data_IF_886885726254
#
_entry.id   IF_886885726254
#
_cell.length_a   1.000
_cell.length_b   1.000
_cell.length_c   1.000
_cell.angle_alpha   90.00
_cell.angle_beta   90.00
_cell.angle_gamma   90.00
#
_symmetry.space_group_name_H-M   'P 1'
#
loop_
_entity.id
_entity.type
_entity.pdbx_description
1 polymer ?
#
# COMPACT_ATOMS: atom_id res chain seq x y z
N UNK A 1 -4.91 -19.08 27.24
CA UNK A 1 -5.04 -18.01 26.55
C UNK A 1 -3.69 -18.21 25.51
N UNK A 2 -3.98 -17.99 23.98
CA UNK A 2 -2.64 -17.95 22.99
C UNK A 2 -2.02 -16.70 23.43
N UNK A 3 -0.27 -16.50 23.66
CA UNK A 3 0.09 -14.93 23.91
C UNK A 3 0.46 -14.90 22.52
N UNK A 4 -0.46 -13.63 21.43
CA UNK A 4 0.29 -13.31 20.07
C UNK A 4 1.02 -12.59 20.41
N UNK A 5 1.69 -12.05 21.02
CA UNK A 5 3.31 -11.44 21.13
C UNK A 5 4.49 -12.40 21.22
N UNK A 6 3.67 -13.61 21.32
CA UNK A 6 5.01 -14.69 21.04
C UNK A 6 6.01 -14.74 19.49
N UNK A 7 4.77 -13.98 18.54
CA UNK A 7 5.10 -14.61 16.86
C UNK A 7 5.69 -13.25 16.77
N UNK A 8 5.70 -11.99 17.34
CA UNK A 8 6.33 -11.03 16.55
C UNK A 8 7.61 -10.52 16.50
N UNK A 9 7.98 -11.26 15.42
CA UNK A 9 9.67 -11.49 14.79
C UNK A 9 10.00 -10.03 15.81
N UNK A 10 10.91 -10.10 16.66
CA UNK A 10 11.75 -8.84 17.22
C UNK A 10 11.97 -8.01 16.11
N UNK A 11 12.35 -6.89 16.21
CA UNK A 11 12.49 -5.80 14.96
C UNK A 11 11.24 -5.98 13.31
N UNK A 12 10.39 -6.64 13.67
CA UNK A 12 9.16 -6.11 12.57
C UNK A 12 9.11 -4.76 12.44
N UNK A 13 8.55 -4.60 10.75
CA UNK A 13 8.40 -3.53 10.57
C UNK A 13 6.67 -3.29 10.99
N UNK A 14 6.14 -2.31 11.88
CA UNK A 14 5.42 -1.58 12.32
C UNK A 14 4.55 -1.04 11.39
N UNK A 15 3.06 -0.53 11.69
CA UNK A 15 2.28 0.31 10.61
C UNK A 15 2.74 1.75 10.49
N UNK A 16 3.40 2.64 11.35
CA UNK A 16 3.93 3.68 11.65
C UNK A 16 5.14 3.74 11.10
N UNK A 17 5.95 2.97 10.84
CA UNK A 17 7.48 2.82 9.58
C UNK A 17 7.48 2.24 8.48
N UNK A 18 6.33 1.33 8.60
CA UNK A 18 5.20 1.20 7.33
C UNK A 18 5.40 1.92 6.39
N UNK A 19 4.02 3.06 6.87
CA UNK A 19 3.32 3.99 6.41
C UNK A 19 4.27 5.21 6.17
N UNK A 20 5.33 5.61 6.40
CA UNK A 20 6.60 6.45 6.81
C UNK A 20 7.50 6.23 5.17
N UNK A 21 7.88 4.86 5.11
CA UNK A 21 8.57 4.18 4.00
C UNK A 21 8.36 4.47 3.32
N UNK A 22 6.50 4.18 2.91
CA UNK A 22 5.98 4.33 2.07
C UNK A 22 5.99 5.40 1.03
N UNK A 23 5.61 6.33 2.27
CA UNK A 23 4.83 7.79 1.60
C UNK A 23 5.77 8.62 1.42
N UNK A 24 7.25 8.52 2.00
CA UNK A 24 8.91 8.63 1.42
C UNK A 24 9.36 8.23 0.27
N UNK A 25 8.96 7.00 -0.01
CA UNK A 25 9.47 6.61 -1.15
C UNK A 25 9.32 7.45 -2.47
N UNK A 26 8.13 8.63 -2.52
CA UNK A 26 8.57 9.28 -3.73
C UNK A 26 8.09 10.75 -3.13
N UNK A 27 8.98 12.10 -3.48
CA UNK A 27 8.45 12.89 -2.92
C UNK A 27 7.52 13.88 -2.91
N UNK A 28 6.79 14.08 -4.28
CA UNK A 28 5.63 13.87 -4.66
C UNK A 28 4.92 13.37 -3.80
N UNK A 29 4.89 12.34 -3.79
CA UNK A 29 3.95 11.38 -2.53
C UNK A 29 3.99 11.93 -1.11
N UNK A 30 5.34 11.91 -0.51
CA UNK A 30 5.74 12.76 0.84
C UNK A 30 4.89 13.99 1.17
N UNK A 31 4.75 15.10 -0.07
CA UNK A 31 4.15 16.13 0.01
C UNK A 31 2.67 15.83 0.09
N UNK A 32 2.28 15.24 -0.84
CA UNK A 32 0.63 15.10 -0.75
C UNK A 32 -0.01 14.33 0.84
N UNK A 33 1.02 12.99 1.41
CA UNK A 33 0.59 12.61 2.20
C UNK A 33 0.79 13.73 3.39
N UNK A 34 1.70 15.09 3.70
CA UNK A 34 1.34 15.63 4.66
C UNK A 34 0.44 16.77 4.48
N UNK A 35 0.31 16.87 3.46
CA UNK A 35 -1.17 17.84 3.19
C UNK A 35 -2.31 16.74 3.86
N UNK A 36 -2.48 16.09 3.61
CA UNK A 36 -3.46 15.61 3.45
C UNK A 36 -3.68 15.06 5.18
N UNK A 37 -2.41 14.79 5.62
CA UNK A 37 -2.94 14.74 7.46
C UNK A 37 -2.35 16.01 7.88
N UNK A 38 -2.41 17.14 7.40
CA UNK A 38 -2.85 18.91 7.67
C UNK A 38 -4.30 18.79 7.78
N UNK A 39 -4.81 18.58 6.63
CA UNK A 39 -6.20 18.82 6.08
C UNK A 39 -7.53 18.28 6.97
N UNK A 40 -7.34 16.50 7.08
CA UNK A 40 -7.95 15.87 7.24
C UNK A 40 -8.04 15.78 9.44
N UNK A 41 -6.85 16.13 10.05
CA UNK A 41 -6.65 15.67 11.57
C UNK A 41 -6.41 17.13 12.20
N UNK A 42 -6.88 17.26 13.52
CA UNK A 42 -6.53 17.99 14.59
C UNK A 42 -5.06 17.55 14.82
N UNK A 43 -4.89 16.73 15.33
CA UNK A 43 -3.75 15.80 15.92
C UNK A 43 -3.46 13.96 15.23
N UNK A 44 -3.39 14.10 13.78
CA UNK A 44 -2.76 12.76 13.32
C UNK A 44 -2.30 11.70 14.42
N UNK A 45 -1.57 11.99 15.35
CA UNK A 45 -0.81 10.89 16.34
C UNK A 45 -1.85 10.13 17.52
N UNK A 46 -3.57 10.45 17.10
CA UNK A 46 -4.43 10.44 18.02
C UNK A 46 -5.42 9.87 17.45
N UNK A 47 -5.78 10.42 16.23
CA UNK A 47 -6.76 10.67 15.52
C UNK A 47 -6.73 9.60 14.36
N UNK A 48 -5.85 9.01 13.83
CA UNK A 48 -5.47 7.86 12.62
C UNK A 48 -6.35 7.05 12.51
N UNK A 49 -6.29 6.84 11.60
CA UNK A 49 -7.01 5.52 10.89
C UNK A 49 -6.26 4.85 9.81
N UNK A 50 -5.53 3.86 9.97
CA UNK A 50 -4.88 3.21 9.05
C UNK A 50 -5.14 2.62 7.92
N UNK A 51 -6.33 2.41 7.86
CA UNK A 51 -6.90 1.19 6.71
C UNK A 51 -7.57 2.79 5.98
N UNK A 52 -8.18 3.70 6.32
CA UNK A 52 -8.88 4.62 5.42
C UNK A 52 -7.84 6.12 4.91
N UNK A 53 -6.79 6.16 5.44
CA UNK A 53 -5.46 7.20 5.20
C UNK A 53 -4.94 6.16 4.33
N UNK A 54 -4.40 5.29 4.45
CA UNK A 54 -3.03 4.57 3.12
C UNK A 54 -4.06 3.83 2.07
N UNK A 55 -5.37 4.56 2.17
CA UNK A 55 -5.93 4.85 0.71
C UNK A 55 -6.33 5.85 0.08
N UNK A 56 -5.65 6.85 0.52
CA UNK A 56 -4.82 8.03 -0.13
C UNK A 56 -3.71 8.04 -0.89
N UNK A 57 -3.34 6.66 -0.47
CA UNK A 57 -1.98 6.74 -1.39
C UNK A 57 -2.04 5.93 -2.53
N UNK A 58 -3.28 4.99 -2.27
CA UNK A 58 -3.98 4.09 -3.54
C UNK A 58 -4.50 5.23 -4.59
N UNK A 59 -5.12 6.34 -4.05
CA UNK A 59 -5.80 7.21 -5.49
C UNK A 59 -4.18 7.64 -5.62
N UNK A 60 -3.19 8.42 -5.19
CA UNK A 60 -2.32 9.17 -5.84
C UNK A 60 -1.43 8.47 -6.74
N UNK A 61 -1.32 7.09 -6.74
CA UNK A 61 -0.72 5.60 -7.07
C UNK A 61 -1.39 5.47 -8.50
N UNK A 62 -2.97 5.83 -8.39
CA UNK A 62 -4.20 5.62 -9.37
C UNK A 62 -3.73 6.35 -10.80
N UNK A 63 -4.19 7.59 -9.44
CA UNK A 63 -3.71 9.08 -10.39
C UNK A 63 -2.97 9.05 -11.34
N UNK A 64 -1.62 9.11 -10.69
CA UNK A 64 -0.06 8.80 -11.48
C UNK A 64 -0.28 7.59 -12.37
N UNK A 65 -0.53 6.59 -12.20
CA UNK A 65 -0.59 5.67 -13.23
C UNK A 65 -1.86 5.89 -14.37
N UNK A 66 -2.93 6.51 -14.37
CA UNK A 66 -3.68 7.51 -14.88
C UNK A 66 -3.23 8.13 -16.12
N UNK A 67 -2.40 9.31 -15.35
CA UNK A 67 -1.75 10.49 -16.40
C UNK A 67 -0.34 9.75 -16.67
N UNK A 68 0.33 8.85 -16.70
CA UNK A 68 1.22 8.07 -17.36
C UNK A 68 2.65 8.81 -16.65
N UNK A 69 2.36 9.11 -15.55
CA UNK A 69 3.34 9.59 -14.58
C UNK A 69 4.19 8.88 -13.64
N UNK A 70 4.68 7.73 -14.14
CA UNK A 70 4.96 6.67 -13.44
C UNK A 70 6.69 6.59 -12.45
N UNK A 71 6.80 7.69 -12.97
CA UNK A 71 8.67 8.31 -12.43
C UNK A 71 8.18 8.01 -10.77
N UNK A 72 8.91 7.63 -10.18
CA UNK A 72 9.00 6.60 -8.83
C UNK A 72 8.20 5.14 -8.75
N UNK A 73 7.80 4.65 -9.46
CA UNK A 73 6.90 3.47 -9.08
C UNK A 73 7.82 2.55 -8.35
N UNK A 74 9.06 2.30 -9.30
CA UNK A 74 10.14 1.17 -8.74
C UNK A 74 10.36 1.22 -7.51
N UNK A 75 10.54 2.92 -6.73
CA UNK A 75 10.60 2.78 -5.42
C UNK A 75 9.24 2.79 -4.29
N UNK A 76 8.31 3.18 -4.87
CA UNK A 76 7.35 2.61 -4.44
C UNK A 76 6.94 1.22 -4.09
N UNK A 77 6.86 0.75 -5.17
CA UNK A 77 6.59 -0.98 -5.08
C UNK A 77 8.42 -1.55 -4.07
N UNK A 78 9.39 -1.03 -4.11
CA UNK A 78 10.40 -1.55 -3.67
C UNK A 78 10.66 -1.45 -1.77
N UNK A 79 9.80 -0.31 -1.71
CA UNK A 79 9.79 0.11 -0.18
C UNK A 79 7.94 -1.13 0.25
N UNK A 80 7.05 -1.03 -0.61
CA UNK A 80 5.76 -2.12 -0.23
C UNK A 80 6.56 -3.29 0.01
N UNK A 81 7.79 -4.10 -1.23
CA UNK A 81 7.88 -5.49 -1.07
C UNK A 81 8.67 -5.34 0.38
N UNK A 82 9.28 -4.36 0.87
CA UNK A 82 10.56 -3.88 1.82
C UNK A 82 9.62 -4.27 3.09
N UNK A 83 8.41 -4.07 3.48
CA UNK A 83 7.09 -3.49 4.26
C UNK A 83 6.40 -5.61 4.31
N UNK A 84 6.25 -5.94 3.24
CA UNK A 84 5.52 -7.33 2.95
C UNK A 84 6.32 -8.69 3.41
N UNK A 85 8.04 -8.42 3.03
CA UNK A 85 8.67 -8.80 3.67
C UNK A 85 8.98 -9.24 5.34
N UNK A 86 9.23 -7.49 5.65
CA UNK A 86 10.00 -7.63 7.17
C UNK A 86 8.86 -7.10 8.34
N UNK A 87 7.07 -6.61 7.98
CA UNK A 87 6.58 -6.16 8.71
C UNK A 87 5.99 -7.42 9.55
N UNK A 88 4.86 -7.03 10.57
CA UNK A 88 4.30 -7.77 11.48
C UNK A 88 2.60 -8.30 10.76
N UNK A 89 2.15 -8.61 11.02
CA UNK A 89 0.85 -9.82 10.56
C UNK A 89 -0.23 -8.34 10.68
N UNK A 90 -0.30 -7.40 11.53
CA UNK A 90 -1.46 -6.12 11.33
C UNK A 90 -1.05 -5.43 9.94
N UNK A 91 0.34 -4.76 9.79
CA UNK A 91 0.95 -4.25 8.94
C UNK A 91 0.99 -4.79 7.55
N UNK A 92 1.30 -6.10 7.29
CA UNK A 92 1.35 -7.17 6.02
C UNK A 92 -0.47 -6.54 5.49
N UNK A 93 -0.99 -6.94 6.80
CA UNK A 93 -2.52 -7.13 6.51
C UNK A 93 -3.24 -5.61 5.65
N UNK A 94 -2.51 -4.59 6.49
CA UNK A 94 -2.49 -3.12 6.22
C UNK A 94 -2.55 -3.13 4.44
N UNK A 95 -1.24 -3.60 4.18
CA UNK A 95 -0.56 -3.41 2.86
C UNK A 95 -1.06 -4.43 1.57
N UNK A 96 -1.63 -5.43 2.38
CA UNK A 96 -2.94 -6.02 1.34
C UNK A 96 -3.75 -5.68 1.35
N UNK A 97 -4.32 -5.73 1.89
CA UNK A 97 -6.12 -5.00 2.22
C UNK A 97 -6.24 -3.74 2.15
N UNK A 98 -5.44 -3.01 2.32
CA UNK A 98 -5.29 -1.67 2.41
C UNK A 98 -5.30 -0.96 1.37
N UNK A 99 -3.92 -1.23 0.84
CA UNK A 99 -2.95 -0.35 -0.07
C UNK A 99 -3.20 -1.35 -1.65
N UNK A 100 -2.79 -2.29 -1.81
CA UNK A 100 -2.51 -2.94 -2.73
C UNK A 100 -4.32 -3.33 -3.52
N UNK A 101 -5.22 -3.82 -2.81
CA UNK A 101 -6.56 -4.04 -2.93
C UNK A 101 -7.21 -2.77 -3.40
N UNK A 102 -6.61 -1.46 -2.77
CA UNK A 102 -7.27 -0.56 -3.28
C UNK A 102 -7.43 0.17 -4.23
N UNK A 103 -5.66 0.47 -4.49
CA UNK A 103 -4.92 0.50 -5.71
C UNK A 103 -5.87 -0.50 -6.86
N UNK A 104 -5.87 -1.74 -6.92
CA UNK A 104 -6.96 -2.42 -7.62
C UNK A 104 -8.05 -2.46 -7.75
N UNK A 105 -9.06 -1.87 -6.76
CA UNK A 105 -10.56 -1.68 -6.42
C UNK A 105 -10.59 -0.33 -7.31
N UNK A 106 -9.69 0.84 -7.58
CA UNK A 106 -9.79 2.12 -7.79
C UNK A 106 -9.48 1.94 -9.42
N UNK A 107 -8.39 1.21 -9.76
CA UNK A 107 -8.14 1.21 -11.18
C UNK A 107 -8.91 0.31 -12.00
N UNK A 108 -10.02 -0.42 -11.31
CA UNK A 108 -11.18 -1.18 -11.58
C UNK A 108 -12.08 -0.83 -12.80
N UNK A 109 -12.34 0.74 -11.95
CA UNK A 109 -12.97 1.86 -12.43
C UNK A 109 -12.60 2.88 -13.75
N UNK A 110 -11.50 2.12 -13.81
CA UNK A 110 -10.92 3.21 -14.74
C UNK A 110 -10.40 2.82 -16.10
N UNK A 111 -11.06 3.22 -17.19
CA UNK A 111 -11.01 3.03 -18.29
C UNK A 111 -9.66 2.45 -19.40
N UNK A 112 -8.43 3.35 -18.96
CA UNK A 112 -7.20 3.33 -19.19
C UNK A 112 -6.14 2.48 -18.26
N UNK A 113 -7.09 1.88 -17.42
CA UNK A 113 -5.89 1.25 -16.47
C UNK A 113 -6.51 -0.60 -16.33
N UNK A 114 -5.21 -1.22 -17.22
CA UNK A 114 -5.48 -2.73 -16.74
C UNK A 114 -4.79 -3.20 -15.64
N UNK A 115 -5.49 -3.14 -14.62
CA UNK A 115 -4.60 -3.62 -13.13
C UNK A 115 -4.42 -5.04 -13.31
N UNK A 116 -4.77 -5.62 -14.42
CA UNK A 116 -3.56 -7.32 -14.26
C UNK A 116 -2.56 -7.20 -15.09
N UNK A 117 -1.91 -6.08 -15.73
CA UNK A 117 -1.23 -6.14 -16.33
C UNK A 117 -0.19 -4.80 -16.07
N UNK A 118 -0.89 -3.41 -15.74
CA UNK A 118 -0.05 -2.47 -16.43
C UNK A 118 0.82 -1.94 -15.46
N UNK A 119 0.66 -2.89 -14.12
CA UNK A 119 1.72 -2.55 -12.88
C UNK A 119 3.05 -3.79 -12.72
N UNK A 120 2.61 -4.75 -13.55
CA UNK A 120 3.50 -5.55 -13.17
C UNK A 120 4.94 -5.73 -13.45
N UNK A 121 5.49 -4.47 -14.35
CA UNK A 121 6.97 -4.54 -14.05
C UNK A 121 6.88 -3.82 -13.20
N UNK A 122 6.49 -3.32 -12.41
CA UNK A 122 7.05 -2.43 -10.50
C UNK A 122 6.44 -3.87 -9.50
N UNK A 123 6.03 -4.86 -9.91
CA UNK A 123 5.86 -5.54 -8.90
C UNK A 123 7.26 -6.76 -8.47
N UNK A 124 7.51 -6.70 -6.98
CA UNK A 124 8.67 -7.32 -6.39
C UNK A 124 8.17 -8.71 -6.51
N UNK A 125 8.66 -9.99 -6.10
CA UNK A 125 8.02 -11.20 -6.18
C UNK A 125 6.80 -11.09 -4.83
N UNK A 126 6.68 -10.69 -3.50
CA UNK A 126 6.51 -11.11 -1.84
C UNK A 126 4.98 -9.52 -2.87
N UNK A 127 5.51 -8.90 -3.56
CA UNK A 127 4.29 -7.91 -3.76
C UNK A 127 3.31 -8.25 -4.81
N UNK A 128 4.19 -8.93 -6.09
CA UNK A 128 3.29 -9.66 -7.32
C UNK A 128 2.45 -11.16 -6.63
N UNK A 129 3.18 -11.72 -5.79
CA UNK A 129 2.48 -12.70 -5.05
C UNK A 129 1.18 -12.08 -4.23
N UNK A 130 1.03 -11.26 -3.29
CA UNK A 130 0.02 -10.58 -2.69
C UNK A 130 -1.36 -10.09 -4.11
N UNK A 131 -0.42 -9.46 -5.38
CA UNK A 131 -1.09 -8.99 -6.07
C UNK A 131 -2.26 -10.13 -6.71
N UNK A 132 -1.57 -10.75 -7.02
CA UNK A 132 -1.99 -12.50 -7.78
C UNK A 132 -3.32 -13.13 -7.11
N UNK A 133 -3.10 -13.02 -5.38
CA UNK A 133 -3.99 -13.52 -4.35
C UNK A 133 -5.18 -12.53 -4.84
N UNK A 134 -4.96 -11.60 -4.00
CA UNK A 134 -6.15 -10.30 -4.30
C UNK A 134 -6.85 -10.65 -5.27
N UNK A 135 -6.54 -11.00 -6.76
CA UNK A 135 -7.22 -11.25 -7.92
C UNK A 135 -7.90 -12.17 -7.92
N UNK A 136 -7.15 -13.45 -7.72
CA UNK A 136 -7.88 -14.47 -7.65
C UNK A 136 -9.00 -14.73 -6.42
N UNK A 137 -8.86 -13.96 -5.17
CA UNK A 137 -10.12 -13.78 -4.61
C UNK A 137 -11.13 -13.20 -4.90
N UNK A 138 -10.73 -11.72 -5.78
CA UNK A 138 -12.24 -11.57 -6.02
C UNK A 138 -13.26 -12.12 -7.43
N UNK A 139 -11.78 -12.58 -8.39
CA UNK A 139 -12.43 -13.33 -9.80
C UNK A 139 -12.64 -14.95 -9.38
N UNK A 140 -12.41 -15.21 -8.30
CA UNK A 140 -13.16 -16.57 -7.94
C UNK A 140 -12.42 -18.10 -8.53
N UNK A 141 -11.43 -17.69 -9.19
CA UNK A 141 -10.35 -18.94 -9.12
C UNK A 141 -9.40 -19.67 -8.15
N UNK A 142 -10.40 -20.41 -8.33
CA UNK A 142 -9.67 -21.62 -6.81
C UNK A 142 -9.11 -23.11 -7.64
#
# INVERSE_FOLDING_TARGET
>A
MINWEYYKKPNSIDKDKAIELITSSIPDLKKRWDIYKSKEYADYSTERNDYIDIGEVARYIVEKAKAKKTNGFTSFFDSVETVLANGDVDTINLLVVGLLEDIQNISSGEKDIDYHKDFDIWLRPKTKEAWEQIIQFWEGEH
#
